data_IF_552848804806
#
_entry.id   IF_552848804806
#
_cell.length_a   1.000
_cell.length_b   1.000
_cell.length_c   1.000
_cell.angle_alpha   90.00
_cell.angle_beta   90.00
_cell.angle_gamma   90.00
#
_symmetry.space_group_name_H-M   'P 1'
#
loop_
_entity.id
_entity.type
_entity.pdbx_description
1 polymer ?
#
# COMPACT_ATOMS: atom_id res chain seq x y z
N UNK A 1 -27.67 -3.81 8.27
CA UNK A 1 -27.06 -4.75 6.52
C UNK A 1 -25.70 -4.90 7.10
N UNK A 2 -24.90 -5.78 6.53
CA UNK A 2 -24.12 -6.32 6.66
C UNK A 2 -22.41 -4.91 6.35
N UNK A 3 -21.67 -4.90 6.93
CA UNK A 3 -20.73 -4.16 6.47
C UNK A 3 -19.45 -5.30 6.22
N UNK A 4 -19.55 -4.49 4.95
CA UNK A 4 -18.29 -5.07 4.07
C UNK A 4 -17.42 -5.59 4.61
N UNK A 5 -16.66 -6.69 4.23
CA UNK A 5 -15.59 -7.40 4.88
C UNK A 5 -14.25 -6.30 4.58
N UNK A 6 -13.81 -5.93 5.52
CA UNK A 6 -12.05 -4.97 5.09
C UNK A 6 -11.05 -6.16 4.39
N UNK A 7 -10.28 -5.79 3.72
CA UNK A 7 -9.07 -6.74 3.54
C UNK A 7 -8.24 -5.89 4.43
N UNK A 8 -7.54 -6.36 4.85
CA UNK A 8 -6.25 -5.61 5.54
C UNK A 8 -5.02 -5.64 5.22
N UNK A 9 -4.70 -6.99 4.52
CA UNK A 9 -3.11 -7.49 3.92
C UNK A 9 -3.30 -8.63 3.21
N UNK A 10 -2.19 -8.37 2.71
CA UNK A 10 -1.74 -9.75 1.61
C UNK A 10 -0.65 -9.88 2.68
N UNK A 11 0.14 -11.21 2.47
CA UNK A 11 1.04 -11.25 3.50
C UNK A 11 2.41 -12.84 2.39
N UNK A 12 3.29 -12.29 1.99
CA UNK A 12 4.52 -13.23 1.55
C UNK A 12 5.25 -14.06 2.52
N UNK A 13 5.34 -15.66 2.04
CA UNK A 13 6.56 -16.40 2.39
C UNK A 13 7.87 -16.15 1.61
N UNK A 14 8.58 -15.58 2.38
CA UNK A 14 10.13 -14.69 1.49
C UNK A 14 11.27 -15.37 2.22
N UNK A 15 12.17 -16.02 0.67
CA UNK A 15 13.67 -16.28 1.22
C UNK A 15 14.24 -15.21 1.38
N UNK A 16 14.15 -13.74 1.06
CA UNK A 16 14.73 -12.63 1.80
C UNK A 16 13.41 -11.60 1.56
N UNK A 17 12.92 -11.31 3.30
CA UNK A 17 11.81 -10.75 3.38
C UNK A 17 12.60 -8.87 3.52
N UNK A 18 13.82 -8.87 3.42
CA UNK A 18 14.84 -7.94 3.04
C UNK A 18 14.57 -6.67 1.92
N UNK A 19 14.97 -8.22 0.56
CA UNK A 19 15.60 -7.39 -0.70
C UNK A 19 13.89 -7.28 -1.40
N UNK A 20 12.78 -8.13 -0.96
CA UNK A 20 11.55 -8.30 -1.65
C UNK A 20 10.72 -6.90 -1.06
N UNK A 21 10.70 -6.82 0.54
CA UNK A 21 10.05 -5.74 1.01
C UNK A 21 10.74 -4.52 0.68
N UNK A 22 12.39 -3.94 0.22
CA UNK A 22 13.13 -2.87 -0.05
C UNK A 22 12.54 -2.59 -1.94
N UNK A 23 12.30 -4.14 -2.54
CA UNK A 23 11.73 -3.56 -4.08
C UNK A 23 10.50 -3.09 -4.16
N UNK A 24 9.19 -3.66 -2.86
CA UNK A 24 7.81 -2.83 -3.18
C UNK A 24 7.90 -1.53 -2.81
N UNK A 25 8.87 -1.68 -1.44
CA UNK A 25 9.16 -0.03 -1.06
C UNK A 25 9.02 1.07 -1.98
N UNK A 26 10.48 0.64 -3.06
CA UNK A 26 11.00 1.56 -4.09
C UNK A 26 10.18 1.64 -5.65
N UNK A 27 9.91 0.35 -5.83
CA UNK A 27 9.21 0.75 -6.80
C UNK A 27 7.70 1.29 -6.91
N UNK A 28 6.87 0.93 -5.57
CA UNK A 28 5.55 1.46 -5.75
C UNK A 28 5.18 2.82 -4.72
N UNK A 29 6.76 3.20 -4.20
CA UNK A 29 6.52 4.34 -3.26
C UNK A 29 6.22 4.11 -1.84
N UNK A 30 5.72 2.85 -1.58
CA UNK A 30 5.06 2.10 -0.11
C UNK A 30 5.93 2.77 1.05
N UNK A 31 5.27 2.63 1.81
CA UNK A 31 6.34 3.64 3.08
C UNK A 31 6.64 2.50 4.16
N UNK A 32 7.63 1.93 4.48
CA UNK A 32 7.71 1.56 5.70
C UNK A 32 7.53 0.82 6.95
N UNK A 33 6.99 0.22 7.56
CA UNK A 33 6.41 -0.01 8.83
C UNK A 33 7.50 -0.79 9.81
N UNK A 34 6.62 -1.41 10.79
CA UNK A 34 7.41 -1.63 11.80
C UNK A 34 7.66 -3.32 11.49
N UNK A 35 8.83 -3.91 12.00
CA UNK A 35 9.26 -4.98 12.00
C UNK A 35 9.33 -5.94 13.49
N UNK A 36 8.95 -7.16 13.11
CA UNK A 36 9.06 -7.77 15.08
C UNK A 36 9.65 -9.14 14.22
N UNK A 37 10.07 -9.62 15.51
CA UNK A 37 10.91 -11.72 15.24
C UNK A 37 9.40 -12.01 16.05
N UNK A 38 8.65 -12.79 15.35
CA UNK A 38 7.73 -13.97 15.76
C UNK A 38 7.84 -14.86 16.32
N UNK A 39 7.61 -15.70 17.82
CA UNK A 39 8.29 -16.80 18.36
C UNK A 39 7.05 -17.65 18.70
N UNK A 40 7.48 -19.03 19.00
CA UNK A 40 6.47 -20.21 19.45
C UNK A 40 6.53 -19.92 20.84
N UNK A 41 5.45 -20.23 21.59
CA UNK A 41 4.26 -21.18 21.05
C UNK A 41 2.91 -20.87 20.24
N UNK A 42 3.01 -19.24 20.60
CA UNK A 42 1.55 -18.18 20.31
C UNK A 42 1.49 -18.77 18.11
N UNK A 43 2.76 -18.18 17.03
CA UNK A 43 2.78 -18.69 15.87
C UNK A 43 2.46 -19.98 15.60
N UNK A 44 2.80 -21.33 16.38
CA UNK A 44 2.79 -22.55 16.05
C UNK A 44 1.13 -22.40 16.40
N UNK A 45 0.55 -22.06 17.03
CA UNK A 45 -1.43 -22.07 17.38
C UNK A 45 -1.91 -21.00 15.98
N UNK A 46 -1.25 -19.83 15.84
CA UNK A 46 -2.14 -19.20 14.72
C UNK A 46 -1.61 -19.51 13.63
N UNK A 47 -0.54 -19.91 13.22
CA UNK A 47 -0.04 -19.93 11.55
C UNK A 47 0.10 -21.85 11.71
N UNK A 48 -0.23 -22.52 12.30
CA UNK A 48 -0.41 -23.96 12.41
C UNK A 48 0.79 -24.91 11.90
N UNK A 49 1.74 -23.77 12.16
CA UNK A 49 3.45 -24.65 11.66
C UNK A 49 4.09 -24.79 12.63
N UNK A 50 5.04 -25.98 12.90
CA UNK A 50 5.25 -26.74 13.93
C UNK A 50 6.32 -25.28 14.52
N UNK A 51 6.40 -25.09 15.60
CA UNK A 51 8.01 -24.30 16.29
C UNK A 51 7.83 -23.38 15.59
N UNK A 52 6.90 -22.37 14.35
CA UNK A 52 7.16 -21.38 13.87
C UNK A 52 8.27 -20.27 14.13
N UNK A 53 8.93 -19.94 13.98
CA UNK A 53 9.87 -18.78 14.73
C UNK A 53 10.76 -18.31 12.77
N UNK A 54 9.65 -16.64 13.40
CA UNK A 54 10.08 -16.12 11.57
C UNK A 54 10.43 -14.25 12.20
N UNK A 55 11.21 -13.58 11.09
CA UNK A 55 11.31 -12.24 10.75
C UNK A 55 9.77 -11.77 10.32
N UNK A 56 9.10 -10.53 10.63
CA UNK A 56 8.34 -9.88 9.72
C UNK A 56 8.25 -8.31 9.57
N UNK A 57 8.54 -8.17 8.45
CA UNK A 57 8.36 -6.34 8.38
C UNK A 57 6.82 -6.27 7.31
N UNK A 58 6.61 -4.25 7.91
CA UNK A 58 5.21 -4.28 6.66
C UNK A 58 5.83 -3.24 5.95
N UNK A 59 4.73 -2.91 4.81
CA UNK A 59 4.45 -1.92 4.43
C UNK A 59 3.82 -1.43 4.10
N UNK A 60 2.73 0.07 4.23
CA UNK A 60 1.50 0.74 4.18
C UNK A 60 1.48 1.31 3.04
N UNK A 61 0.63 1.08 2.00
CA UNK A 61 -0.07 1.99 1.01
C UNK A 61 -1.01 3.42 1.62
N UNK A 62 -1.47 3.83 -0.14
CA UNK A 62 -2.56 4.78 0.35
C UNK A 62 -3.16 4.48 0.84
N UNK A 63 -4.29 3.61 1.73
CA UNK A 63 -5.23 3.42 2.42
C UNK A 63 -4.87 3.80 4.20
N UNK A 64 -6.02 3.52 4.48
CA UNK A 64 -6.10 3.10 6.52
C UNK A 64 -6.23 1.95 6.34
N UNK A 65 -5.56 1.33 7.27
CA UNK A 65 -5.55 -0.37 7.66
C UNK A 65 -5.27 -0.88 6.44
N UNK A 66 -4.62 -1.23 5.39
CA UNK A 66 -3.90 -1.80 4.88
C UNK A 66 -2.37 -2.21 4.95
N UNK A 67 -1.88 -3.31 4.73
CA UNK A 67 -0.39 -3.49 4.56
C UNK A 67 0.15 -4.66 3.94
N UNK A 68 0.97 -4.46 3.29
CA UNK A 68 2.01 -5.66 2.30
C UNK A 68 2.61 -6.38 3.84
N UNK A 69 2.62 -7.42 4.31
CA UNK A 69 3.62 -8.18 5.04
C UNK A 69 4.52 -9.20 4.61
N UNK A 70 5.69 -8.72 4.85
CA UNK A 70 6.57 -10.23 4.50
C UNK A 70 7.54 -10.82 5.34
N UNK A 71 6.83 -12.23 5.77
CA UNK A 71 7.59 -13.13 6.64
C UNK A 71 9.06 -13.35 5.81
N UNK A 72 9.81 -13.94 6.49
CA UNK A 72 10.76 -14.41 6.58
C UNK A 72 11.00 -16.01 7.60
N UNK A 73 10.54 -17.30 7.27
CA UNK A 73 10.74 -18.04 8.50
C UNK A 73 12.30 -18.87 8.30
N UNK A 74 12.62 -18.99 9.94
CA UNK A 74 13.31 -19.40 10.19
C UNK A 74 13.18 -20.63 10.72
N UNK A 75 12.47 -21.08 11.10
CA UNK A 75 11.88 -22.46 11.69
C UNK A 75 10.52 -22.53 11.67
N UNK A 76 10.16 -23.78 10.64
CA UNK A 76 10.90 -24.48 9.77
C UNK A 76 11.30 -23.11 8.42
N UNK A 77 12.36 -23.52 7.80
CA UNK A 77 13.36 -22.59 7.14
C UNK A 77 12.24 -23.16 5.83
N UNK A 78 11.33 -21.34 4.87
CA UNK A 78 10.90 -21.37 3.87
C UNK A 78 11.49 -22.39 2.77
N UNK A 79 10.82 -23.45 2.18
CA UNK A 79 10.94 -24.12 1.26
C UNK A 79 10.93 -22.95 -0.44
N UNK A 80 12.07 -23.01 -1.55
CA UNK A 80 11.86 -21.90 -2.72
C UNK A 80 10.37 -22.74 -3.41
N UNK A 81 10.11 -21.94 -4.00
CA UNK A 81 8.54 -22.21 -5.07
C UNK A 81 9.24 -23.11 -5.51
N UNK A 82 8.80 -24.62 -6.26
CA UNK A 82 9.17 -24.88 -7.48
C UNK A 82 8.57 -23.97 -8.48
N UNK A 83 8.53 -24.19 -9.84
CA UNK A 83 8.37 -23.72 -11.16
C UNK A 83 6.78 -24.05 -11.12
N UNK A 84 6.30 -22.51 -10.51
CA UNK A 84 4.50 -23.05 -10.84
C UNK A 84 4.08 -21.77 -11.81
N UNK A 85 3.27 -21.78 -12.13
CA UNK A 85 2.67 -20.71 -13.68
C UNK A 85 1.10 -20.37 -12.38
N UNK A 86 0.57 -19.01 -12.87
CA UNK A 86 -0.35 -18.13 -12.38
C UNK A 86 -1.75 -19.27 -12.67
N UNK A 87 -1.57 -20.51 -13.20
CA UNK A 87 -2.72 -21.25 -13.02
C UNK A 87 -3.27 -22.10 -12.10
N UNK A 88 -1.99 -22.42 -11.26
CA UNK A 88 -1.26 -23.41 -9.89
C UNK A 88 -2.14 -23.10 -9.02
N UNK A 89 -3.24 -24.04 -8.22
CA UNK A 89 -3.74 -23.91 -7.70
C UNK A 89 -3.12 -23.12 -6.26
N UNK A 90 -3.69 -21.74 -5.76
CA UNK A 90 -2.68 -20.39 -4.80
C UNK A 90 -3.04 -19.36 -5.19
N UNK A 91 -2.32 -18.87 -4.08
CA UNK A 91 -2.51 -16.71 -4.54
C UNK A 91 -1.40 -16.46 -5.55
N UNK A 92 -1.71 -16.07 -6.80
CA UNK A 92 -0.60 -16.14 -7.60
C UNK A 92 -0.35 -14.78 -8.32
N UNK A 93 -1.32 -13.87 -8.18
CA UNK A 93 -0.77 -12.53 -8.79
C UNK A 93 -1.10 -11.40 -7.72
N UNK A 94 -0.47 -10.58 -7.81
CA UNK A 94 -1.22 -9.16 -6.65
C UNK A 94 -1.13 -8.30 -7.27
N UNK A 95 -2.37 -7.48 -7.60
CA UNK A 95 -2.49 -6.50 -8.68
C UNK A 95 -2.73 -5.01 -7.59
N UNK A 96 -1.41 -3.91 -8.23
CA UNK A 96 -1.22 -2.72 -7.62
C UNK A 96 -1.94 -1.26 -8.72
N UNK A 97 -2.82 -0.93 -8.22
CA UNK A 97 -3.01 0.34 -8.84
C UNK A 97 -2.43 1.72 -8.33
N UNK A 98 -2.46 2.23 -9.97
CA UNK A 98 -1.16 3.00 -9.86
C UNK A 98 -1.95 4.67 -10.83
N UNK A 99 -1.45 5.37 -9.99
CA UNK A 99 -2.29 6.48 -10.35
C UNK A 99 -0.64 7.51 -11.84
N UNK A 100 0.16 6.93 -11.69
CA UNK A 100 1.47 7.28 -12.86
C UNK A 100 2.34 6.16 -13.04
N UNK A 101 1.24 5.70 -14.07
CA UNK A 101 2.21 4.57 -14.71
C UNK A 101 2.97 4.24 -15.40
N UNK A 102 3.57 6.13 -15.73
CA UNK A 102 4.47 5.69 -16.80
C UNK A 102 5.82 6.12 -16.22
N UNK A 103 5.57 6.78 -14.83
CA UNK A 103 6.76 6.68 -14.20
C UNK A 103 6.99 6.11 -13.18
N UNK A 104 5.65 4.84 -13.22
CA UNK A 104 6.52 3.53 -12.23
C UNK A 104 6.78 2.46 -12.65
N UNK A 105 6.47 2.33 -14.39
CA UNK A 105 7.47 1.56 -15.41
C UNK A 105 8.14 1.71 -15.74
N UNK A 106 8.67 3.18 -15.59
CA UNK A 106 9.89 3.90 -16.11
C UNK A 106 10.68 3.56 -14.70
N UNK A 107 10.54 3.40 -12.97
CA UNK A 107 10.94 2.55 -11.89
C UNK A 107 10.95 1.68 -11.86
N UNK A 108 10.28 0.41 -12.46
CA UNK A 108 10.38 -0.32 -11.96
C UNK A 108 11.47 -1.21 -13.03
N UNK A 109 11.50 -0.53 -14.49
CA UNK A 109 12.90 -0.80 -15.78
C UNK A 109 14.53 -0.28 -14.98
N UNK A 110 14.03 0.83 -14.23
CA UNK A 110 15.39 1.40 -13.83
C UNK A 110 16.39 0.44 -12.44
N UNK A 111 14.80 -0.32 -12.00
CA UNK A 111 15.49 -1.29 -10.92
C UNK A 111 15.95 -3.02 -11.45
N UNK A 112 15.84 -2.97 -12.41
CA UNK A 112 15.81 -4.46 -13.62
C UNK A 112 14.63 -4.96 -13.49
N UNK A 113 13.27 -4.89 -13.14
CA UNK A 113 12.01 -5.28 -12.87
C UNK A 113 11.35 -4.95 -14.32
N UNK A 114 11.69 -5.30 -15.11
CA UNK A 114 11.23 -4.77 -17.15
C UNK A 114 9.64 -5.97 -16.66
N UNK A 115 8.61 -5.12 -17.78
CA UNK A 115 7.73 -5.87 -17.55
C UNK A 115 7.81 -7.18 -18.67
N UNK A 116 6.55 -8.04 -18.25
CA UNK A 116 7.02 -9.45 -18.84
C UNK A 116 6.09 -9.20 -20.10
N UNK A 117 5.36 -8.25 -20.39
CA UNK A 117 4.95 -8.44 -22.01
C UNK A 117 4.64 -6.40 -21.60
N UNK A 118 4.46 -6.27 -23.35
CA UNK A 118 4.36 -4.48 -23.17
C UNK A 118 2.86 -4.46 -22.74
N UNK A 119 2.84 -3.04 -22.00
CA UNK A 119 1.44 -2.21 -21.37
C UNK A 119 0.59 -2.62 -22.33
N UNK A 120 -0.55 -3.49 -21.99
CA UNK A 120 -2.16 -3.08 -22.88
C UNK A 120 -2.90 -1.92 -22.26
N UNK A 121 -4.32 -1.99 -22.78
CA UNK A 121 -5.19 -1.00 -23.16
C UNK A 121 -4.70 0.47 -23.47
N UNK A 122 -5.46 1.16 -23.75
CA UNK A 122 -5.91 3.03 -23.88
C UNK A 122 -5.20 3.56 -22.39
N UNK A 123 -4.86 4.87 -22.74
CA UNK A 123 -4.55 5.58 -21.83
C UNK A 123 -5.38 6.20 -20.61
N UNK A 124 -5.52 5.68 -19.07
CA UNK A 124 -6.57 5.70 -18.34
C UNK A 124 -7.04 4.28 -17.77
N UNK A 125 -6.65 3.28 -18.49
CA UNK A 125 -7.21 1.83 -18.53
C UNK A 125 -5.43 0.86 -18.53
N UNK A 126 -4.58 1.63 -18.46
CA UNK A 126 -3.82 0.55 -18.96
C UNK A 126 -3.14 -0.62 -18.08
N UNK A 127 -2.43 -1.30 -18.32
CA UNK A 127 -2.52 -3.30 -17.59
C UNK A 127 -0.89 -3.41 -18.18
N UNK A 128 0.01 -4.00 -16.93
CA UNK A 128 1.03 -4.48 -17.31
C UNK A 128 1.41 -5.72 -16.35
N UNK A 129 1.80 -6.43 -16.31
CA UNK A 129 2.90 -7.38 -15.80
C UNK A 129 3.96 -7.38 -15.29
N UNK A 130 4.97 -7.41 -14.15
CA UNK A 130 6.24 -7.43 -13.54
C UNK A 130 6.49 -8.85 -12.52
N UNK A 131 7.57 -9.20 -12.57
CA UNK A 131 7.99 -10.24 -11.65
C UNK A 131 8.69 -9.24 -10.44
N UNK A 132 8.28 -9.60 -9.07
CA UNK A 132 9.48 -8.99 -8.30
C UNK A 132 10.11 -9.97 -7.82
N UNK A 133 11.39 -10.07 -7.04
CA UNK A 133 12.61 -10.50 -7.01
C UNK A 133 12.29 -11.90 -6.54
N UNK A 134 11.36 -12.60 -5.90
CA UNK A 134 11.40 -13.68 -5.36
C UNK A 134 10.28 -14.50 -6.75
N UNK A 135 9.88 -13.95 -7.86
CA UNK A 135 9.00 -14.46 -8.86
C UNK A 135 7.70 -14.27 -8.94
N UNK A 136 6.90 -13.56 -7.73
CA UNK A 136 5.55 -13.13 -7.61
C UNK A 136 5.04 -12.34 -8.83
N UNK A 137 4.10 -12.43 -9.49
CA UNK A 137 4.07 -11.77 -10.39
C UNK A 137 2.91 -10.27 -9.33
N UNK A 138 3.34 -9.21 -10.08
CA UNK A 138 2.72 -8.15 -9.98
C UNK A 138 2.02 -7.06 -10.91
N UNK A 139 0.61 -6.83 -11.30
CA UNK A 139 0.22 -6.38 -11.89
C UNK A 139 -0.01 -5.63 -11.55
N UNK A 140 0.16 -4.17 -12.61
CA UNK A 140 0.32 -2.82 -12.45
C UNK A 140 -1.05 -2.32 -13.50
N UNK A 141 -2.11 -1.39 -12.80
CA UNK A 141 -3.20 -1.25 -13.62
C UNK A 141 -3.37 0.80 -12.84
N UNK A 142 -3.77 0.96 -14.16
CA UNK A 142 -4.43 2.70 -13.89
C UNK A 142 -6.24 2.68 -13.57
N UNK A 143 -6.98 1.51 -13.79
CA UNK A 143 -8.19 1.64 -13.87
C UNK A 143 -8.56 -0.06 -13.26
N UNK A 144 -9.90 -0.10 -12.34
CA UNK A 144 -10.27 -1.62 -12.28
C UNK A 144 -12.40 -0.88 -12.12
N UNK A 145 -12.82 -2.23 -12.25
CA UNK A 145 -14.52 -2.05 -12.68
C UNK A 145 -15.53 -1.72 -11.97
N UNK A 146 -14.85 -1.34 -10.54
CA UNK A 146 -15.49 -1.48 -8.99
C UNK A 146 -15.10 -0.01 -8.28
N UNK A 147 -15.71 0.88 -8.06
CA UNK A 147 -15.77 1.94 -6.76
C UNK A 147 -15.81 1.60 -5.61
N UNK A 148 -14.81 2.20 -4.88
CA UNK A 148 -14.58 2.34 -3.48
C UNK A 148 -15.03 3.36 -3.21
N UNK A 149 -15.76 3.92 -2.85
CA UNK A 149 -15.78 5.35 -2.99
C UNK A 149 -15.82 5.55 -1.07
N UNK A 150 -16.03 4.60 -0.02
CA UNK A 150 -15.97 5.12 1.28
C UNK A 150 -14.40 4.55 1.71
N UNK A 151 -13.50 4.61 0.88
CA UNK A 151 -12.05 4.37 0.88
C UNK A 151 -11.01 5.39 0.35
N UNK A 152 -11.20 6.87 1.54
CA UNK A 152 -10.25 8.00 1.52
C UNK A 152 -9.42 7.67 1.43
N UNK A 153 -8.21 8.06 0.44
CA UNK A 153 -6.62 7.68 0.68
C UNK A 153 -6.14 8.94 2.12
N UNK A 154 -5.75 7.61 3.13
CA UNK A 154 -4.85 8.37 4.24
C UNK A 154 -3.64 8.87 3.80
N UNK A 155 -3.20 8.70 2.39
CA UNK A 155 -1.57 9.03 1.90
C UNK A 155 -1.63 9.05 0.80
N UNK A 156 -2.55 10.32 0.20
CA UNK A 156 -2.57 10.66 -1.45
C UNK A 156 -1.39 11.11 -1.85
N UNK A 157 0.10 11.39 -0.81
CA UNK A 157 0.69 11.91 -1.80
C UNK A 157 1.49 9.97 -2.14
N UNK A 158 0.79 8.81 -1.74
CA UNK A 158 1.52 7.76 -2.19
C UNK A 158 0.82 7.27 -3.70
N UNK A 159 1.73 7.24 -5.19
CA UNK A 159 0.96 7.04 -6.44
C UNK A 159 0.36 5.32 -6.14
N UNK A 160 0.19 4.44 -5.24
CA UNK A 160 0.39 3.01 -5.50
C UNK A 160 -0.78 2.85 -3.99
N UNK A 161 -1.40 1.94 -4.92
CA UNK A 161 -2.43 1.20 -4.19
C UNK A 161 -2.79 -0.24 -4.29
N UNK A 162 -2.87 -1.27 -3.16
CA UNK A 162 -2.71 -2.45 -3.60
C UNK A 162 -4.32 -3.24 -3.64
N UNK A 163 -4.84 -3.04 -4.68
CA UNK A 163 -6.70 -3.06 -4.82
C UNK A 163 -7.05 -4.96 -5.49
N UNK A 164 -5.91 -5.96 -5.53
CA UNK A 164 -6.45 -7.57 -6.02
C UNK A 164 -5.85 -8.14 -5.37
N UNK A 165 -6.13 -9.29 -5.64
CA UNK A 165 -5.30 -10.51 -5.60
C UNK A 165 -6.29 -11.62 -6.42
N UNK A 166 -5.72 -12.36 -7.61
CA UNK A 166 -6.01 -13.57 -8.46
C UNK A 166 -5.57 -15.06 -7.71
N UNK A 167 -6.77 -15.28 -7.05
CA UNK A 167 -6.38 -16.68 -6.50
C UNK A 167 -7.16 -18.22 -7.75
N UNK A 168 -6.38 -18.95 -7.92
CA UNK A 168 -6.74 -20.00 -8.88
C UNK A 168 -6.97 -21.13 -8.14
N UNK A 169 -8.25 -21.54 -7.97
CA UNK A 169 -9.13 -22.48 -7.40
C UNK A 169 -9.57 -23.77 -8.07
N UNK A 170 -9.68 -25.11 -7.37
CA UNK A 170 -9.88 -26.14 -8.05
C UNK A 170 -11.04 -26.15 -8.38
N UNK A 171 -12.50 -25.70 -7.74
CA UNK A 171 -13.90 -25.22 -8.00
C UNK A 171 -14.46 -24.26 -8.06
N UNK A 172 -14.64 -23.09 -8.93
CA UNK A 172 -15.10 -21.90 -9.07
C UNK A 172 -16.45 -22.08 -7.93
N UNK A 173 -17.33 -22.52 -7.66
CA UNK A 173 -18.64 -22.66 -7.24
C UNK A 173 -18.45 -22.82 -5.24
N UNK A 174 -17.36 -24.07 -5.19
CA UNK A 174 -17.43 -24.08 -3.86
C UNK A 174 -16.05 -22.84 -3.22
N UNK A 175 -15.38 -21.54 -3.75
CA UNK A 175 -15.13 -21.26 -3.69
C UNK A 175 -15.27 -20.30 -3.29
N UNK A 176 -16.35 -19.79 -4.62
CA UNK A 176 -17.39 -18.76 -4.26
C UNK A 176 -18.55 -18.77 -2.93
N UNK A 177 -18.59 -20.08 -2.68
CA UNK A 177 -19.65 -20.03 -1.25
C UNK A 177 -18.78 -19.81 -0.38
N UNK A 178 -17.26 -20.44 -0.31
CA UNK A 178 -16.59 -19.95 1.05
C UNK A 178 -16.22 -18.34 1.28
N UNK A 179 -15.67 -17.51 -0.07
CA UNK A 179 -15.67 -16.44 -0.26
C UNK A 179 -16.59 -15.32 0.40
N UNK A 180 -17.50 -16.01 -0.27
CA UNK A 180 -19.05 -14.86 -0.32
C UNK A 180 -19.33 -15.27 1.11
N UNK A 181 -20.20 -16.84 1.46
CA UNK A 181 -21.34 -17.13 2.33
C UNK A 181 -20.35 -17.07 4.40
N UNK A 182 -18.92 -17.86 3.83
CA UNK A 182 -18.37 -18.22 5.30
C UNK A 182 -17.68 -16.59 5.36
N UNK A 183 -16.92 -16.26 4.38
CA UNK A 183 -16.22 -15.20 4.95
C UNK A 183 -16.85 -13.84 4.95
N UNK A 184 -17.72 -13.85 4.18
CA UNK A 184 -18.35 -12.04 3.88
C UNK A 184 -17.72 -11.22 2.66
N UNK A 185 -17.10 -12.03 1.81
CA UNK A 185 -17.16 -10.94 0.36
C UNK A 185 -18.06 -10.79 -0.51
N UNK A 186 -18.41 -9.61 -0.79
CA UNK A 186 -19.27 -9.48 -2.07
C UNK A 186 -19.33 -10.04 -3.33
N UNK A 187 -20.32 -10.62 -4.09
CA UNK A 187 -20.25 -10.99 -5.76
C UNK A 187 -20.15 -9.42 -6.31
N UNK A 188 -19.53 -9.44 -7.07
CA UNK A 188 -19.28 -8.03 -8.59
C UNK A 188 -20.50 -9.00 -9.74
N UNK A 189 -21.54 -8.44 -9.38
CA UNK A 189 -22.31 -9.20 -10.50
C UNK A 189 -21.68 -8.81 -12.15
N UNK A 190 -21.89 -7.57 -12.27
CA UNK A 190 -21.77 -6.70 -13.73
C UNK A 190 -20.07 -6.53 -13.94
N UNK A 191 -19.10 -7.02 -13.21
CA UNK A 191 -17.80 -6.33 -12.92
C UNK A 191 -16.81 -7.45 -13.74
N UNK A 192 -16.01 -7.49 -14.42
CA UNK A 192 -15.04 -8.39 -14.77
C UNK A 192 -13.92 -7.60 -14.63
N UNK A 193 -12.59 -8.27 -13.94
CA UNK A 193 -11.68 -7.72 -13.49
C UNK A 193 -10.79 -8.61 -15.26
N UNK A 194 -10.84 -9.33 -15.40
CA UNK A 194 -9.57 -10.59 -16.42
C UNK A 194 -10.72 -11.02 -17.19
N UNK A 195 -10.37 -10.81 -18.48
CA UNK A 195 -10.97 -11.75 -19.49
C UNK A 195 -10.00 -12.59 -20.27
N UNK A 196 -9.96 -13.58 -21.12
CA UNK A 196 -8.69 -14.44 -21.84
C UNK A 196 -7.91 -13.49 -22.22
N UNK A 197 -8.39 -12.39 -22.68
CA UNK A 197 -7.06 -11.71 -23.31
C UNK A 197 -6.21 -11.02 -22.26
N UNK A 198 -6.31 -11.05 -20.70
CA UNK A 198 -5.03 -10.51 -20.10
C UNK A 198 -4.22 -12.26 -19.79
N UNK A 199 -5.08 -13.23 -20.19
CA UNK A 199 -4.27 -14.80 -19.54
C UNK A 199 -2.81 -14.50 -20.59
N UNK A 200 -2.59 -13.87 -21.53
CA UNK A 200 -0.94 -13.60 -22.21
C UNK A 200 0.06 -13.14 -21.46
N UNK A 201 -0.34 -12.03 -20.94
CA UNK A 201 0.31 -11.03 -20.01
C UNK A 201 0.81 -12.28 -18.90
N UNK A 202 0.90 -13.36 -18.33
CA UNK A 202 0.70 -14.44 -17.41
C UNK A 202 1.62 -15.49 -17.98
N UNK A 203 1.75 -15.66 -19.30
CA UNK A 203 2.64 -16.30 -19.51
C UNK A 203 1.81 -17.43 -20.36
N UNK A 204 0.44 -17.21 -20.08
CA UNK A 204 -0.92 -18.64 -20.30
C UNK A 204 -1.36 -17.78 -21.88
N UNK A 205 -0.99 -18.27 -22.66
CA UNK A 205 -1.49 -17.62 -24.46
C UNK A 205 -2.69 -18.78 -24.58
N UNK A 206 -3.81 -18.44 -24.69
CA UNK A 206 -5.05 -19.51 -25.30
C UNK A 206 -5.42 -20.49 -24.38
N UNK A 207 -5.31 -20.34 -22.69
CA UNK A 207 -5.73 -20.22 -21.58
C UNK A 207 -7.21 -20.54 -21.83
N UNK A 208 -8.18 -21.31 -20.71
CA UNK A 208 -9.25 -21.27 -20.83
C UNK A 208 -10.19 -21.45 -19.63
N UNK A 209 -10.53 -20.39 -18.34
CA UNK A 209 -10.96 -20.33 -17.72
C UNK A 209 -11.92 -19.92 -17.26
N UNK A 210 -12.62 -20.28 -15.79
CA UNK A 210 -13.69 -19.89 -14.98
C UNK A 210 -13.38 -18.16 -14.51
N UNK A 211 -14.33 -17.58 -14.02
CA UNK A 211 -13.57 -16.10 -13.27
C UNK A 211 -15.41 -16.13 -12.65
N UNK A 212 -14.66 -15.42 -11.18
CA UNK A 212 -15.43 -14.41 -10.24
C UNK A 212 -14.52 -13.74 -9.62
N UNK A 213 -15.54 -12.52 -10.08
CA UNK A 213 -15.01 -11.22 -8.91
C UNK A 213 -15.22 -10.93 -7.77
N UNK A 214 -14.94 -11.32 -6.70
CA UNK A 214 -15.69 -10.88 -5.36
C UNK A 214 -14.91 -9.02 -5.05
N UNK A 215 -15.58 -8.82 -4.22
CA UNK A 215 -15.05 -7.03 -3.91
C UNK A 215 -15.13 -7.38 -2.11
N UNK A 216 -13.78 -7.02 -1.31
CA UNK A 216 -14.28 -6.10 -0.04
C UNK A 216 -14.92 -4.56 0.31
N UNK A 217 -14.87 -4.07 1.27
CA UNK A 217 -14.64 -2.12 1.83
C UNK A 217 -13.82 -1.83 0.81
N UNK A 218 -12.48 -2.45 0.39
CA UNK A 218 -11.48 -1.85 -0.34
C UNK A 218 -10.42 -2.71 -1.05
N UNK A 219 -11.14 -3.83 -1.65
CA UNK A 219 -9.92 -5.02 -2.37
C UNK A 219 -10.59 -5.74 -2.69
N UNK A 220 -10.14 -6.64 -3.79
CA UNK A 220 -10.79 -7.15 -5.18
C UNK A 220 -10.39 -8.67 -5.23
N UNK A 221 -10.81 -9.67 -4.55
CA UNK A 221 -10.34 -11.50 -4.97
C UNK A 221 -11.19 -11.21 -6.17
N UNK A 222 -10.08 -11.94 -7.31
CA UNK A 222 -10.66 -12.64 -8.16
C UNK A 222 -10.32 -14.22 -7.96
N UNK A 223 -11.59 -15.19 -8.06
CA UNK A 223 -11.22 -16.13 -8.31
C UNK A 223 -11.19 -16.80 -9.49
N UNK A 224 -10.07 -18.00 -10.17
CA UNK A 224 -10.19 -18.55 -10.97
C UNK A 224 -9.99 -19.68 -11.20
N UNK A 225 -10.81 -20.98 -11.88
CA UNK A 225 -10.95 -22.17 -12.29
C UNK A 225 -10.24 -22.36 -13.18
N UNK A 226 -8.87 -22.57 -13.94
CA UNK A 226 -8.52 -23.08 -14.87
C UNK A 226 -8.92 -24.38 -15.48
N UNK A 227 -9.27 -24.25 -16.71
CA UNK A 227 -9.69 -25.57 -17.32
C UNK A 227 -8.63 -26.06 -18.65
N UNK A 228 -7.46 -25.06 -19.31
CA UNK A 228 -6.76 -25.50 -19.78
C UNK A 228 -5.73 -23.99 -19.40
N UNK A 229 -4.53 -24.45 -19.31
CA UNK A 229 -3.94 -25.65 -18.59
C UNK A 229 -4.16 -26.11 -17.71
N UNK A 230 -4.17 -27.31 -17.82
CA UNK A 230 -4.70 -28.10 -16.18
C UNK A 230 -4.35 -27.65 -15.25
N UNK A 231 -4.51 -27.02 -13.91
CA UNK A 231 -4.07 -26.44 -12.70
C UNK A 231 -3.43 -27.67 -12.22
N UNK A 232 -2.12 -27.23 -11.67
CA UNK A 232 -1.51 -28.06 -10.82
C UNK A 232 -1.58 -27.66 -9.29
N UNK A 233 -1.92 -28.49 -8.64
CA UNK A 233 -2.47 -29.06 -6.95
C UNK A 233 -0.93 -28.24 -6.09
N UNK A 234 -1.23 -27.72 -5.34
CA UNK A 234 -0.39 -27.47 -4.08
C UNK A 234 1.03 -28.72 -4.21
N UNK A 235 1.92 -28.49 -3.88
CA UNK A 235 3.06 -29.09 -3.64
C UNK A 235 2.86 -30.50 -2.67
N UNK A 236 3.51 -31.85 -2.55
CA UNK A 236 3.38 -32.59 -1.35
C UNK A 236 4.12 -31.94 -0.34
N UNK A 237 3.47 -31.75 1.00
CA UNK A 237 3.88 -31.34 2.01
C UNK A 237 4.26 -29.97 2.19
N UNK A 238 3.36 -29.07 1.08
CA UNK A 238 3.47 -27.91 0.93
C UNK A 238 3.06 -27.20 2.34
N UNK A 239 3.71 -25.94 3.13
CA UNK A 239 3.38 -25.26 4.03
C UNK A 239 2.89 -23.54 3.89
N UNK A 240 2.35 -23.22 4.32
CA UNK A 240 1.76 -21.35 4.25
C UNK A 240 3.34 -20.88 4.51
N UNK A 241 4.55 -21.43 4.94
CA UNK A 241 5.31 -21.13 4.80
C UNK A 241 6.77 -20.99 3.82
N UNK A 242 6.31 -21.58 2.79
CA UNK A 242 6.87 -22.34 1.51
C UNK A 242 6.87 -20.83 0.82
N UNK A 243 7.81 -20.69 0.28
CA UNK A 243 8.12 -19.54 -0.56
C UNK A 243 6.75 -19.21 -1.95
N UNK A 244 6.22 -18.13 -1.67
CA UNK A 244 5.04 -17.13 -2.50
C UNK A 244 4.07 -16.18 -1.40
N UNK A 245 2.85 -16.12 -2.49
CA UNK A 245 2.55 -15.30 -1.16
C UNK A 245 1.54 -16.05 -0.89
N UNK A 246 1.30 -15.76 0.62
CA UNK A 246 0.91 -17.04 1.54
C UNK A 246 0.00 -16.89 1.75
N UNK A 247 -1.29 -15.50 2.27
CA UNK A 247 -2.62 -15.57 2.18
C UNK A 247 -3.37 -13.82 2.47
N UNK A 248 -4.25 -13.71 2.24
CA UNK A 248 -4.67 -12.38 2.85
C UNK A 248 -5.69 -12.58 4.29
N UNK A 249 -6.02 -11.24 4.71
CA UNK A 249 -6.24 -11.25 5.98
C UNK A 249 -7.59 -10.49 5.79
N UNK A 250 -8.79 -10.89 6.66
CA UNK A 250 -9.55 -9.98 6.82
C UNK A 250 -9.73 -9.31 8.02
N UNK A 251 -9.88 -7.91 7.81
CA UNK A 251 -9.61 -7.28 9.40
C UNK A 251 -11.21 -6.47 9.77
N UNK A 252 -10.84 -6.53 11.73
CA UNK A 252 -11.90 -6.70 12.01
C UNK A 252 -12.01 -5.27 12.98
N UNK A 253 -12.66 -4.27 12.78
CA UNK A 253 -12.69 -2.96 14.16
C UNK A 253 -12.53 -3.32 15.06
N UNK A 254 -13.50 -4.18 16.28
CA UNK A 254 -13.11 -4.20 17.22
C UNK A 254 -13.15 -6.30 17.76
N UNK A 255 -12.97 -6.30 18.68
CA UNK A 255 -13.11 -8.00 19.43
C UNK A 255 -14.62 -8.80 19.25
N UNK A 256 -15.21 -7.69 19.19
CA UNK A 256 -16.96 -8.45 19.13
C UNK A 256 -16.65 -8.57 17.34
N UNK A 257 -16.68 -7.92 16.90
CA UNK A 257 -16.76 -8.28 15.64
C UNK A 257 -15.96 -9.48 14.81
N UNK A 258 -14.81 -9.47 15.40
CA UNK A 258 -14.01 -10.87 15.31
C UNK A 258 -14.77 -11.86 15.12
N UNK A 259 -14.90 -12.05 16.71
CA UNK A 259 -15.38 -13.15 17.24
C UNK A 259 -16.99 -13.52 16.87
N UNK A 260 -17.99 -12.97 16.49
CA UNK A 260 -18.64 -13.28 15.52
C UNK A 260 -18.59 -13.46 14.07
N UNK A 261 -17.28 -12.97 13.54
CA UNK A 261 -16.90 -13.26 12.29
C UNK A 261 -15.88 -14.70 12.59
N UNK A 262 -14.99 -15.07 13.67
CA UNK A 262 -14.68 -16.15 13.66
C UNK A 262 -15.73 -17.57 13.83
N UNK A 263 -16.77 -17.09 15.02
CA UNK A 263 -17.67 -18.15 14.66
C UNK A 263 -18.66 -18.86 13.54
N UNK A 264 -18.81 -17.51 12.66
CA UNK A 264 -19.39 -17.58 11.51
C UNK A 264 -18.67 -18.41 10.38
N UNK A 265 -16.94 -18.26 10.40
CA UNK A 265 -16.43 -18.96 9.67
C UNK A 265 -16.12 -20.62 10.13
N UNK A 266 -16.09 -20.52 11.52
CA UNK A 266 -16.19 -22.04 11.72
C UNK A 266 -17.47 -22.82 11.81
N UNK A 267 -18.53 -22.21 11.96
CA UNK A 267 -19.85 -22.84 11.87
C UNK A 267 -20.22 -22.84 10.46
N UNK A 268 -19.38 -22.12 9.40
CA UNK A 268 -19.64 -22.57 8.20
C UNK A 268 -18.72 -23.29 7.58
N UNK A 269 -17.51 -24.09 8.12
CA UNK A 269 -16.98 -25.03 8.08
C UNK A 269 -15.40 -24.68 7.77
N UNK A 270 -15.35 -23.46 7.80
CA UNK A 270 -13.68 -23.15 8.16
C UNK A 270 -12.81 -24.51 9.27
N UNK A 271 -11.31 -24.75 9.25
CA UNK A 271 -10.75 -25.16 9.63
C UNK A 271 -10.28 -24.52 10.72
N UNK A 272 -10.06 -23.79 11.89
CA UNK A 272 -8.67 -22.70 12.57
C UNK A 272 -7.54 -23.82 13.01
N UNK A 273 -6.82 -22.79 12.94
CA UNK A 273 -4.96 -23.58 13.46
C UNK A 273 -5.45 -23.75 15.18
N UNK A 274 -6.24 -23.26 15.61
CA UNK A 274 -6.29 -23.17 16.81
C UNK A 274 -7.55 -22.34 17.67
N UNK A 275 -7.07 -21.87 19.01
CA UNK A 275 -8.24 -21.26 19.49
C UNK A 275 -7.39 -19.58 19.42
N UNK A 276 -8.40 -18.78 18.82
CA UNK A 276 -8.22 -17.26 18.42
C UNK A 276 -6.79 -16.44 19.77
N UNK A 277 -5.76 -16.03 19.57
CA UNK A 277 -4.78 -15.92 20.33
C UNK A 277 -4.89 -13.98 20.38
N UNK A 278 -4.97 -13.36 21.81
CA UNK A 278 -5.39 -12.18 22.04
C UNK A 278 -4.04 -11.96 22.39
N UNK A 279 -2.94 -11.04 22.11
CA UNK A 279 -1.69 -10.62 22.84
C UNK A 279 -2.01 -8.94 23.11
N UNK A 280 -2.79 -8.06 23.39
CA UNK A 280 -2.93 -6.75 23.78
C UNK A 280 -2.93 -6.02 22.68
N UNK A 281 -1.93 -6.37 21.65
CA UNK A 281 -1.68 -6.03 20.44
C UNK A 281 -3.06 -5.89 19.54
N UNK A 282 -3.05 -6.75 18.88
CA UNK A 282 -4.14 -7.14 18.42
C UNK A 282 -4.64 -8.86 18.68
N UNK A 283 -5.81 -9.60 17.87
CA UNK A 283 -6.15 -10.73 18.08
C UNK A 283 -6.48 -11.17 17.41
N UNK A 284 -5.93 -12.19 16.84
CA UNK A 284 -6.01 -13.48 15.40
C UNK A 284 -5.88 -14.63 15.54
N UNK A 285 -6.56 -15.29 14.82
CA UNK A 285 -6.36 -16.88 14.34
C UNK A 285 -6.35 -16.83 12.59
N UNK A 286 -5.80 -18.16 11.96
CA UNK A 286 -5.85 -17.99 10.26
C UNK A 286 -7.02 -19.03 10.63
N UNK A 287 -7.69 -19.42 9.41
CA UNK A 287 -8.30 -20.22 9.08
C UNK A 287 -8.85 -20.78 7.81
N UNK A 288 -8.38 -21.91 7.75
CA UNK A 288 -8.39 -22.79 6.04
C UNK A 288 -9.23 -23.89 5.37
N UNK A 289 -9.98 -23.60 4.40
CA UNK A 289 -10.65 -24.32 3.70
C UNK A 289 -10.67 -25.53 3.53
N UNK A 290 -11.57 -26.25 3.00
CA UNK A 290 -11.30 -27.44 2.38
C UNK A 290 -10.22 -27.92 1.20
N UNK A 291 -9.63 -27.03 0.58
CA UNK A 291 -8.69 -26.71 -0.62
C UNK A 291 -7.33 -26.55 -0.07
N UNK A 292 -6.98 -26.20 1.27
CA UNK A 292 -5.96 -25.95 1.90
C UNK A 292 -5.66 -24.11 1.56
N UNK A 293 -6.58 -23.25 1.62
CA UNK A 293 -6.51 -21.94 1.22
C UNK A 293 -6.77 -21.47 2.82
N UNK A 294 -5.41 -20.62 3.27
CA UNK A 294 -5.62 -20.20 5.17
C UNK A 294 -6.06 -18.53 4.69
N UNK A 295 -6.62 -18.31 5.37
CA UNK A 295 -7.00 -16.88 5.65
C UNK A 295 -7.00 -16.38 7.01
N UNK A 296 -6.14 -15.07 6.99
CA UNK A 296 -6.00 -14.63 8.18
C UNK A 296 -7.20 -14.22 8.89
N UNK A 297 -7.67 -13.79 10.09
CA UNK A 297 -8.32 -12.84 10.51
C UNK A 297 -7.99 -12.08 11.74
N UNK A 298 -8.01 -10.70 11.91
CA UNK A 298 -6.89 -9.82 12.50
C UNK A 298 -7.92 -8.87 12.74
N UNK A 299 -7.81 -8.47 14.16
CA UNK A 299 -8.20 -6.97 14.50
C UNK A 299 -6.94 -6.63 15.59
N UNK A 300 -6.39 -5.47 14.56
CA UNK A 300 -5.41 -5.02 15.71
C UNK A 300 -6.21 -3.67 15.70
N UNK A 301 -5.55 -3.35 17.30
CA UNK A 301 -6.01 -2.39 17.85
C UNK A 301 -5.34 -1.04 17.16
N UNK A 302 -6.12 0.37 17.12
CA UNK A 302 -5.81 1.57 15.77
C UNK A 302 -4.93 2.38 16.85
N UNK A 303 -4.65 2.39 18.44
CA UNK A 303 -4.37 2.86 19.42
C UNK A 303 -2.39 2.42 19.18
N UNK A 304 -2.43 0.97 18.65
CA UNK A 304 -1.24 0.07 18.28
C UNK A 304 -0.50 0.06 16.73
N UNK A 305 -1.05 0.49 16.32
CA UNK A 305 -0.76 0.37 14.66
C UNK A 305 0.49 0.94 14.52
N UNK A 306 1.36 1.36 15.29
CA UNK A 306 3.08 2.02 14.99
C UNK A 306 3.83 0.66 15.18
N UNK A 307 3.34 -0.50 15.88
CA UNK A 307 3.99 -1.26 16.21
C UNK A 307 3.04 -3.09 15.22
N UNK A 308 1.99 -2.64 14.68
CA UNK A 308 1.56 -4.11 14.46
C UNK A 308 1.33 -3.58 13.07
N UNK A 309 2.31 -3.15 12.28
CA UNK A 309 2.07 -2.73 10.83
C UNK A 309 1.19 -1.67 9.80
N UNK A 310 0.69 -1.39 10.47
CA UNK A 310 -0.74 -0.33 10.11
C UNK A 310 -0.21 1.36 9.49
N UNK A 311 0.85 2.11 10.69
CA UNK A 311 1.82 2.59 10.42
C UNK A 311 2.72 3.21 9.98
N UNK A 312 3.04 4.05 9.39
CA UNK A 312 4.91 4.17 8.59
C UNK A 312 5.47 4.41 9.45
N UNK A 313 6.43 4.10 10.00
CA UNK A 313 7.84 3.82 10.73
C UNK A 313 8.62 4.83 10.45
N UNK A 314 8.22 5.87 9.77
CA UNK A 314 8.69 7.60 9.83
C UNK A 314 7.87 8.09 10.72
N UNK A 315 8.96 9.29 11.05
CA UNK A 315 8.29 10.77 11.69
C UNK A 315 6.81 11.00 10.71
N UNK A 316 5.98 10.88 10.98
CA UNK A 316 4.96 11.15 9.93
C UNK A 316 3.95 12.64 10.83
N UNK A 317 3.72 13.64 9.87
CA UNK A 317 3.35 15.34 9.74
C UNK A 317 2.22 15.41 8.66
N UNK A 318 1.15 15.77 9.00
CA UNK A 318 0.11 16.49 7.99
C UNK A 318 -0.32 17.54 8.32
N UNK A 319 -0.65 18.61 7.76
CA UNK A 319 -1.55 19.99 8.01
C UNK A 319 -2.25 20.21 7.08
N UNK A 320 -3.98 21.01 6.36
CA UNK A 320 -4.70 20.74 5.48
C UNK A 320 -5.40 22.06 5.85
N UNK A 321 -5.80 22.44 4.88
CA UNK A 321 -6.33 23.78 4.61
C UNK A 321 -6.81 24.39 3.65
N UNK A 322 -8.41 24.56 3.17
CA UNK A 322 -8.89 24.76 2.74
C UNK A 322 -9.06 27.03 2.06
N UNK A 323 -8.58 26.89 0.93
CA UNK A 323 -8.68 28.24 0.69
C UNK A 323 -8.99 28.74 -0.57
N UNK A 324 -9.93 29.45 -0.18
CA UNK A 324 -10.91 30.16 -1.22
C UNK A 324 -10.27 31.04 -2.23
N UNK A 325 -9.58 30.00 -3.47
CA UNK A 325 -8.91 30.66 -4.39
C UNK A 325 -8.43 29.55 -5.27
N UNK A 326 -8.30 29.81 -6.63
CA UNK A 326 -7.96 28.54 -7.52
C UNK A 326 -6.77 27.99 -7.38
N UNK A 327 -6.45 26.52 -7.81
CA UNK A 327 -5.62 26.19 -7.74
C UNK A 327 -4.08 26.69 -8.35
N UNK A 328 -4.07 27.81 -9.41
CA UNK A 328 -3.03 28.34 -10.43
C UNK A 328 -2.92 29.65 -8.91
N UNK A 329 -3.96 30.03 -8.55
CA UNK A 329 -3.32 31.73 -7.79
C UNK A 329 -2.72 30.50 -6.57
N UNK A 330 -3.30 29.59 -5.96
CA UNK A 330 -2.38 29.13 -4.44
C UNK A 330 -1.36 28.37 -4.54
N UNK A 331 -0.93 27.96 -6.52
CA UNK A 331 0.40 27.67 -6.85
C UNK A 331 1.41 28.91 -6.94
N UNK A 332 0.46 29.74 -7.39
CA UNK A 332 1.53 30.88 -7.37
C UNK A 332 2.45 31.81 -6.42
N UNK A 333 1.68 31.84 -5.32
CA UNK A 333 2.08 32.01 -3.91
C UNK A 333 3.00 30.40 -3.24
N UNK A 334 2.23 29.51 -3.29
CA UNK A 334 3.22 28.68 -3.32
C UNK A 334 4.56 28.09 -3.34
N UNK A 335 4.48 28.14 -4.73
CA UNK A 335 5.51 27.87 -5.08
C UNK A 335 6.82 29.20 -5.18
N UNK A 336 6.28 30.57 -5.12
CA UNK A 336 7.32 31.27 -5.16
C UNK A 336 8.69 31.53 -3.86
N UNK A 337 9.83 31.33 -4.26
CA UNK A 337 10.97 30.59 -3.09
C UNK A 337 11.24 32.13 -2.40
N UNK A 338 10.83 33.31 -3.04
CA UNK A 338 11.49 34.46 -3.04
C UNK A 338 10.49 35.26 -1.89
N UNK A 339 9.43 34.68 -1.87
CA UNK A 339 8.17 35.47 -0.72
C UNK A 339 7.43 34.28 0.13
N UNK A 340 8.84 33.28 -0.05
CA UNK A 340 8.16 31.81 0.98
C UNK A 340 8.62 32.63 2.07
N UNK A 341 8.95 33.84 2.83
CA UNK A 341 9.35 34.16 4.26
C UNK A 341 8.11 35.38 4.74
N UNK A 342 7.47 35.79 3.75
CA UNK A 342 5.84 36.17 4.18
C UNK A 342 5.15 35.71 4.75
N UNK A 343 4.92 34.07 4.59
CA UNK A 343 3.74 33.11 4.94
C UNK A 343 4.32 32.20 5.93
N UNK A 344 5.93 32.21 6.09
CA UNK A 344 5.90 30.75 7.11
C UNK A 344 7.24 31.63 7.83
N UNK A 345 7.92 30.88 8.81
CA UNK A 345 9.64 31.36 9.69
C UNK A 345 10.43 30.71 8.49
N UNK A 346 9.99 30.39 7.59
CA UNK A 346 11.30 29.60 6.37
C UNK A 346 11.90 30.48 5.23
N UNK A 347 13.14 30.91 5.53
CA UNK A 347 13.68 31.57 4.03
C UNK A 347 14.02 30.85 3.53
N UNK A 348 13.68 30.84 1.97
CA UNK A 348 14.45 30.00 0.98
C UNK A 348 15.42 30.90 -0.21
N UNK A 349 16.44 30.72 -0.89
CA UNK A 349 16.78 30.71 -1.68
C UNK A 349 17.45 30.19 -2.74
N UNK A 350 16.95 30.17 -3.72
CA UNK A 350 17.52 28.83 -5.12
C UNK A 350 18.69 28.89 -5.00
N UNK A 351 19.49 28.08 -5.33
CA UNK A 351 21.05 27.80 -5.46
C UNK A 351 21.20 27.23 -6.95
N UNK A 352 20.45 26.28 -7.27
CA UNK A 352 19.99 25.85 -8.46
C UNK A 352 19.02 25.86 -9.09
N UNK A 353 18.72 26.32 -10.13
CA UNK A 353 17.34 26.67 -10.90
C UNK A 353 17.08 24.88 -11.99
N UNK A 354 16.03 24.66 -11.55
CA UNK A 354 15.04 23.07 -12.27
C UNK A 354 15.39 22.69 -13.80
N UNK A 355 15.86 21.48 -13.85
CA UNK A 355 15.99 21.26 -15.25
C UNK A 355 15.13 21.24 -16.25
N UNK A 356 13.81 22.24 -15.82
CA UNK A 356 12.56 22.42 -17.65
C UNK A 356 12.12 23.57 -16.83
N UNK A 357 12.18 23.66 -15.66
CA UNK A 357 11.55 24.54 -15.27
C UNK A 357 12.23 25.29 -14.21
N UNK A 358 12.25 27.05 -13.70
CA UNK A 358 13.53 27.08 -12.81
C UNK A 358 12.95 26.79 -11.31
N UNK A 359 11.98 26.89 -11.42
CA UNK A 359 11.50 26.60 -9.85
C UNK A 359 10.72 25.23 -9.71
N UNK A 360 11.04 24.28 -10.71
CA UNK A 360 10.14 22.50 -10.63
C UNK A 360 11.31 21.92 -10.59
N UNK A 361 11.18 20.83 -11.07
CA UNK A 361 12.11 19.32 -11.05
C UNK A 361 13.39 19.61 -10.91
N UNK A 362 14.47 19.31 -9.70
CA UNK A 362 15.67 19.30 -9.99
C UNK A 362 15.92 20.58 -8.99
N UNK A 363 15.07 21.59 -8.99
CA UNK A 363 15.36 22.87 -8.36
C UNK A 363 15.73 22.86 -6.98
N UNK A 364 16.93 23.15 -7.22
CA UNK A 364 17.79 23.02 -5.43
C UNK A 364 17.89 24.38 -4.86
N UNK A 365 17.10 24.56 -2.91
CA UNK A 365 16.84 25.79 -2.53
C UNK A 365 17.85 25.76 -1.02
N UNK A 366 18.38 26.89 -0.41
CA UNK A 366 18.98 27.05 0.43
C UNK A 366 17.72 27.43 1.44
N UNK A 367 17.01 26.75 2.18
CA UNK A 367 16.28 27.06 3.50
C UNK A 367 16.81 27.41 4.96
N UNK A 368 16.48 27.98 5.87
CA UNK A 368 16.68 28.82 6.78
C UNK A 368 15.73 29.56 7.67
N UNK A 369 16.12 28.82 8.71
CA UNK A 369 15.10 29.51 9.88
C UNK A 369 15.59 29.23 11.46
N UNK A 370 15.30 30.03 12.14
CA UNK A 370 16.04 29.80 13.41
C UNK A 370 17.83 29.61 13.77
N UNK A 371 18.47 29.84 13.07
CA UNK A 371 19.80 29.53 12.76
C UNK A 371 19.98 28.21 12.14
N UNK A 372 18.91 27.65 11.71
CA UNK A 372 19.32 26.29 10.88
C UNK A 372 19.34 27.03 9.55
N UNK A 373 19.96 25.84 8.41
CA UNK A 373 20.15 26.05 7.04
C UNK A 373 19.87 24.52 6.62
N UNK A 374 19.13 24.82 5.62
CA UNK A 374 18.58 23.26 5.12
C UNK A 374 19.28 23.37 3.13
N UNK A 375 19.74 22.54 2.94
CA UNK A 375 19.33 22.29 1.54
C UNK A 375 18.58 21.52 1.05
N UNK A 376 17.13 21.69 0.37
CA UNK A 376 16.18 21.24 -0.26
C UNK A 376 16.46 21.37 -1.52
N UNK A 377 15.87 19.87 -2.52
CA UNK A 377 15.73 19.83 -3.78
C UNK A 377 14.22 19.26 -3.74
N UNK A 378 13.86 20.24 -5.17
CA UNK A 378 12.56 19.54 -5.82
C UNK A 378 12.30 17.94 -6.17
N UNK A 379 11.68 17.06 -6.01
CA UNK A 379 11.79 16.04 -6.68
C UNK A 379 10.74 14.90 -7.83
N UNK A 380 9.36 16.01 -7.59
CA UNK A 380 8.44 15.77 -8.26
C UNK A 380 7.73 17.32 -8.34
N UNK A 381 6.92 17.24 -9.85
CA UNK A 381 6.88 18.72 -10.10
C UNK A 381 5.43 18.20 -11.31
N UNK A 382 3.83 18.53 -10.48
CA UNK A 382 3.01 18.68 -11.44
C UNK A 382 2.22 20.09 -11.43
N UNK A 383 2.55 21.18 -12.17
CA UNK A 383 2.21 22.46 -12.16
C UNK A 383 0.46 22.49 -11.80
N UNK A 384 -0.05 23.72 -10.77
CA UNK A 384 -1.19 23.60 -10.22
C UNK A 384 -2.19 22.48 -9.16
N UNK A 385 -1.15 20.98 -9.13
CA UNK A 385 -1.68 20.15 -8.41
C UNK A 385 -0.58 19.78 -7.38
N UNK A 386 0.66 19.36 -7.92
CA UNK A 386 1.73 18.97 -6.58
C UNK A 386 2.92 18.99 -6.76
N UNK A 387 3.97 19.40 -5.88
CA UNK A 387 5.13 18.89 -5.51
C UNK A 387 5.59 18.33 -4.77
N UNK A 388 6.77 17.54 -4.81
CA UNK A 388 7.50 16.94 -3.56
C UNK A 388 8.89 16.64 -3.77
N UNK A 389 9.11 17.29 -2.12
CA UNK A 389 11.12 18.20 -2.05
C UNK A 389 11.48 17.05 -1.05
N UNK A 390 12.66 16.58 -1.19
CA UNK A 390 13.55 16.40 -0.25
C UNK A 390 14.59 16.91 0.32
N UNK A 391 15.29 17.29 1.93
CA UNK A 391 16.71 17.53 2.43
C UNK A 391 17.93 17.05 1.89
N UNK A 392 18.24 17.58 1.17
CA UNK A 392 19.92 17.06 0.67
C UNK A 392 20.95 17.43 2.31
N UNK A 393 20.77 18.29 2.70
CA UNK A 393 21.48 18.62 3.86
C UNK A 393 21.24 19.51 5.17
N UNK A 394 21.41 19.36 5.99
CA UNK A 394 20.70 20.27 7.26
C UNK A 394 19.62 19.72 7.72
N UNK A 395 19.18 20.16 8.47
CA UNK A 395 17.57 20.23 9.13
C UNK A 395 17.64 18.89 10.43
N UNK A 396 18.75 18.15 10.53
CA UNK A 396 18.94 17.14 12.06
C UNK A 396 17.85 16.01 11.63
N UNK A 397 17.52 15.22 10.43
CA UNK A 397 16.71 14.62 9.75
C UNK A 397 17.99 13.66 8.18
N UNK A 398 17.06 11.92 8.51
CA UNK A 398 17.38 11.39 7.62
C UNK A 398 16.22 11.14 6.55
N UNK A 399 16.21 10.49 5.53
CA UNK A 399 14.56 10.45 4.39
C UNK A 399 14.02 11.20 4.54
N UNK A 400 13.98 12.62 4.58
CA UNK A 400 12.89 13.68 4.81
C UNK A 400 12.75 13.79 2.93
N UNK A 401 10.96 13.52 2.74
CA UNK A 401 10.00 14.00 1.73
C UNK A 401 9.13 14.73 2.48
N UNK A 402 8.86 16.25 1.86
CA UNK A 402 7.82 16.99 1.61
C UNK A 402 6.68 16.52 0.82
N UNK A 403 5.71 16.26 0.70
CA UNK A 403 4.58 16.32 -0.34
C UNK A 403 3.91 17.68 -0.12
N UNK A 404 3.35 18.29 -1.01
CA UNK A 404 1.96 19.38 -1.29
C UNK A 404 1.34 18.95 -2.33
N UNK A 405 0.31 18.95 -2.03
CA UNK A 405 -1.23 18.48 -3.38
C UNK A 405 -2.45 19.78 -2.93
N UNK A 406 -3.05 20.05 -4.11
CA UNK A 406 -3.81 21.07 -4.32
C UNK A 406 -4.59 20.23 -5.21
N UNK A 407 -5.80 20.20 -4.44
CA UNK A 407 -7.21 19.45 -4.61
C UNK A 407 -8.15 20.20 -4.94
N UNK A 408 -8.16 21.24 -6.18
CA UNK A 408 -9.63 21.72 -6.15
C UNK A 408 -11.00 21.03 -5.83
N UNK A 409 -11.65 21.92 -5.60
CA UNK A 409 -13.20 22.14 -4.48
C UNK A 409 -13.93 22.58 -4.96
N UNK A 410 -15.64 22.96 -4.93
CA UNK A 410 -16.60 23.60 -5.37
C UNK A 410 -16.53 24.85 -5.05
N UNK A 411 -15.35 25.12 -3.40
CA UNK A 411 -15.93 26.46 -2.97
C UNK A 411 -13.94 27.37 -3.25
N UNK A 412 -13.22 26.43 -3.98
CA UNK A 412 -12.00 27.16 -4.11
C UNK A 412 -10.70 25.32 -4.55
N UNK A 413 -9.58 25.62 -3.40
CA UNK A 413 -8.98 24.46 -3.29
C UNK A 413 -8.64 24.00 -1.55
N UNK A 414 -8.46 22.60 -1.60
CA UNK A 414 -7.97 22.08 -0.48
C UNK A 414 -6.29 21.80 -0.75
N UNK A 415 -5.54 22.30 0.33
CA UNK A 415 -4.30 22.73 0.08
C UNK A 415 -3.88 21.39 1.24
N UNK A 416 -3.31 20.03 0.74
CA UNK A 416 -2.59 19.15 2.09
C UNK A 416 -1.40 19.16 2.23
N UNK A 417 -0.41 19.42 3.39
CA UNK A 417 0.86 19.73 3.38
C UNK A 417 0.84 18.31 4.08
N UNK A 418 1.69 16.75 3.10
CA UNK A 418 2.24 16.02 3.99
C UNK A 418 3.91 15.58 4.70
N UNK A 419 4.58 15.73 5.78
CA UNK A 419 6.21 15.43 5.34
C UNK A 419 6.39 13.91 6.26
N UNK A 420 7.37 13.40 5.47
CA UNK A 420 7.69 12.14 5.96
C UNK A 420 9.37 11.97 6.30
N UNK A 421 9.97 12.01 7.49
CA UNK A 421 11.18 11.86 8.08
C UNK A 421 11.35 10.79 8.91
N UNK A 422 13.40 10.34 9.34
CA UNK A 422 13.93 9.72 10.31
C UNK A 422 14.27 11.18 11.15
N UNK A 423 14.54 10.76 12.50
CA UNK A 423 15.35 11.78 13.51
C UNK A 423 16.57 11.22 13.25
N UNK A 424 17.29 11.74 13.69
CA UNK A 424 18.66 11.65 14.16
C UNK A 424 19.34 10.92 15.20
N UNK A 425 18.40 10.97 16.46
CA UNK A 425 17.97 10.94 17.52
C UNK A 425 17.12 9.99 18.03
N UNK A 426 17.50 8.69 18.17
CA UNK A 426 16.30 7.41 18.52
C UNK A 426 15.63 7.97 19.43
N UNK A 427 13.59 7.61 18.86
CA UNK A 427 12.51 7.95 19.78
C UNK A 427 12.42 9.64 19.94
N UNK A 428 13.07 10.43 19.24
CA UNK A 428 13.18 12.09 19.02
C UNK A 428 12.22 12.38 17.79
N UNK A 429 11.54 11.04 17.04
CA UNK A 429 10.65 10.97 16.02
C UNK A 429 9.48 12.15 16.56
N UNK A 430 9.04 11.38 17.48
CA UNK A 430 7.41 12.48 17.98
C UNK A 430 7.43 13.63 18.51
N UNK A 431 8.28 13.89 19.51
CA UNK A 431 8.43 15.26 19.64
C UNK A 431 8.79 16.01 18.57
N UNK A 432 9.67 15.66 17.78
CA UNK A 432 10.04 16.56 16.13
C UNK A 432 9.08 16.75 15.69
N UNK A 433 7.91 15.46 15.32
CA UNK A 433 6.84 15.32 14.74
C UNK A 433 5.92 16.53 15.11
N UNK A 434 5.27 16.49 16.44
CA UNK A 434 4.55 17.64 17.01
C UNK A 434 4.91 18.85 17.08
N UNK A 435 6.30 19.54 17.08
CA UNK A 435 6.74 21.02 16.78
C UNK A 435 6.67 21.07 15.25
N UNK A 436 6.93 19.65 14.44
CA UNK A 436 6.94 20.56 12.93
C UNK A 436 5.36 20.56 12.56
N UNK A 437 4.64 19.83 12.97
CA UNK A 437 2.98 20.17 13.16
C UNK A 437 2.71 21.49 13.28
N UNK A 438 2.97 22.28 14.50
CA UNK A 438 2.34 23.18 14.74
C UNK A 438 3.24 24.51 14.03
N UNK A 439 4.23 24.07 13.67
CA UNK A 439 4.92 25.04 12.63
C UNK A 439 4.05 25.26 12.23
N UNK A 440 3.85 23.97 10.63
CA UNK A 440 3.32 24.08 9.40
C UNK A 440 2.05 24.26 9.34
N UNK A 441 0.63 23.72 10.38
CA UNK A 441 -0.16 24.54 10.66
C UNK A 441 -0.46 26.10 11.02
N UNK A 442 0.69 26.37 11.69
CA UNK A 442 0.99 28.09 11.26
C UNK A 442 0.74 28.88 10.05
N UNK A 443 1.99 27.96 8.93
CA UNK A 443 2.37 27.95 7.64
C UNK A 443 1.15 28.27 6.74
N UNK A 444 0.46 26.92 7.02
CA UNK A 444 -0.99 26.88 6.12
C UNK A 444 -2.28 27.48 5.93
N UNK A 445 -2.07 28.50 7.16
CA UNK A 445 -3.34 29.45 7.24
C UNK A 445 -2.44 30.77 7.13
N UNK A 446 -0.91 30.87 7.31
CA UNK A 446 -0.83 32.39 6.94
C UNK A 446 -0.68 32.37 5.16
N UNK A 447 -0.61 31.03 5.01
CA UNK A 447 -0.51 31.14 3.20
C UNK A 447 -1.96 31.22 2.58
N UNK A 448 -2.91 31.16 3.64
CA UNK A 448 -4.32 31.01 2.97
C UNK A 448 -4.71 32.40 3.28
N UNK A 449 -4.38 32.56 3.98
CA UNK A 449 -4.33 34.93 4.21
C UNK A 449 -3.72 35.10 2.96
N UNK A 450 -2.44 34.95 2.75
CA UNK A 450 -1.79 36.08 1.89
C UNK A 450 -2.77 35.67 0.47
N UNK A 451 -3.10 34.11 -0.16
CA UNK A 451 -3.64 33.80 -1.08
C UNK A 451 -5.32 34.73 -1.28
N UNK A 452 -5.67 34.73 -0.18
CA UNK A 452 -7.20 35.07 -0.25
C UNK A 452 -7.12 36.62 -0.24
N UNK A 453 -6.21 37.40 0.51
CA UNK A 453 -6.07 38.77 0.39
C UNK A 453 -5.40 39.31 -0.92
N UNK A 454 -4.62 38.38 -1.75
CA UNK A 454 -4.81 38.84 -3.22
C UNK A 454 -5.68 38.44 -3.90
N UNK A 455 -6.40 37.88 -3.73
CA UNK A 455 -7.63 37.81 -4.29
C UNK A 455 -8.54 38.99 -4.74
N UNK A 456 -8.32 39.36 -3.17
CA UNK A 456 -9.50 40.90 -2.82
C UNK A 456 -8.92 42.50 -3.48
N UNK A 457 -7.56 41.90 -4.59
CA UNK A 457 -7.20 43.34 -5.00
C UNK A 457 -7.22 43.57 -6.97
#
# INVERSE_FOLDING_TARGET
MNTPRHICQVAFSALDNFGLRKWYCDAFQLLESSRILFFPPSTTQVQGIKNALSTCGWLVDSQDYFQLEFFKFINPRSKPRPDRKPSDIGYNILGIQVADFDKTVKRLNAMGSAPITDPRGDKGNRRVCVADPEGNIVELFESYPVSFPDVVASRPEINSTVRSIVVSVPDLEKSRNYFSEVLGLSVVEDGVLHDESHEEMWGLPGARSKRLLLRSANFLVELVQYIEPSPRAWPEGYQICDQGIMNIALGYSSTADFDQAFKKAVDGGSRPNGKPVDIGVFKVMYVNDDDGFSVEMLHARRRLWSVSGFNPSYAYVTNEVMIDASPEEVWSVLTDHDTMGDWCLFKAKVVRPGDTDPKGLGTQRKVSALGMKILEEIIEWEPHRRFAYTVRSGGGVKDYRGDLLLSPQDDGTHLRWSMRFRPLIPGGGKPAALLLKKIFASAVQQLKAKVEAAKAV
#
